data_IF_672056104089
#
_entry.id   IF_672056104089
#
_cell.length_a   1.000
_cell.length_b   1.000
_cell.length_c   1.000
_cell.angle_alpha   90.00
_cell.angle_beta   90.00
_cell.angle_gamma   90.00
#
_symmetry.space_group_name_H-M   'P 1'
#
loop_
_entity.id
_entity.type
_entity.pdbx_description
1 polymer ?
#
# COMPACT_ATOMS: atom_id res chain seq x y z
N UNK A 1 -39.80 25.24 2.15
CA UNK A 1 -38.48 25.62 0.96
C UNK A 1 -39.24 24.68 -0.26
N UNK A 2 -40.34 23.64 0.17
CA UNK A 2 -40.28 22.99 -1.16
C UNK A 2 -41.67 23.90 -2.20
N UNK A 3 -42.80 24.49 -1.39
CA UNK A 3 -43.71 25.50 -1.57
C UNK A 3 -42.85 26.87 -2.59
N UNK A 4 -41.55 27.55 -2.33
CA UNK A 4 -41.00 28.37 -2.49
C UNK A 4 -40.42 27.70 -3.61
N UNK A 5 -40.21 26.42 -4.79
CA UNK A 5 -39.43 26.01 -5.30
C UNK A 5 -40.69 25.49 -6.30
N UNK A 6 -41.88 26.28 -6.34
CA UNK A 6 -43.09 25.47 -6.85
C UNK A 6 -43.10 23.96 -6.69
N UNK A 7 -42.42 22.67 -5.90
CA UNK A 7 -42.43 21.72 -5.65
C UNK A 7 -43.07 20.91 -4.62
N UNK A 8 -43.09 19.42 -4.89
CA UNK A 8 -43.82 18.79 -3.73
C UNK A 8 -43.03 18.08 -2.89
N UNK A 9 -43.20 18.26 -1.72
CA UNK A 9 -42.14 17.65 -0.53
C UNK A 9 -42.66 16.11 -0.30
N UNK A 10 -42.08 14.83 -0.12
CA UNK A 10 -41.97 13.67 -0.36
C UNK A 10 -40.55 13.59 0.71
N UNK A 11 -40.97 12.96 2.32
CA UNK A 11 -40.07 12.93 3.14
C UNK A 11 -39.58 11.48 3.03
N UNK A 12 -38.98 10.97 3.32
CA UNK A 12 -37.94 10.01 2.81
C UNK A 12 -37.04 10.14 4.30
N UNK A 13 -37.41 8.66 4.95
CA UNK A 13 -36.77 8.28 5.74
C UNK A 13 -36.01 9.34 7.12
N UNK A 14 -36.35 10.52 7.31
CA UNK A 14 -35.97 11.36 8.49
C UNK A 14 -35.42 10.18 9.55
N UNK A 15 -35.52 9.74 10.24
CA UNK A 15 -35.50 9.28 11.32
C UNK A 15 -34.10 7.56 11.11
N UNK A 16 -33.58 7.90 9.40
CA UNK A 16 -32.25 7.22 9.61
C UNK A 16 -32.28 5.43 9.56
N UNK A 17 -33.37 4.90 9.80
CA UNK A 17 -33.89 3.67 9.96
C UNK A 17 -33.28 2.83 9.31
N UNK A 18 -32.99 2.85 7.57
CA UNK A 18 -32.67 2.52 6.76
C UNK A 18 -30.91 2.60 6.62
N UNK A 19 -30.26 3.66 6.74
CA UNK A 19 -29.18 3.81 7.03
C UNK A 19 -28.87 5.21 7.82
N UNK A 20 -28.33 4.17 9.27
CA UNK A 20 -28.10 4.87 10.28
C UNK A 20 -26.28 5.33 9.87
N UNK A 21 -26.73 6.42 9.20
CA UNK A 21 -25.06 7.23 8.74
C UNK A 21 -25.02 8.71 8.52
N UNK A 22 -24.45 8.99 8.97
CA UNK A 22 -24.41 10.53 8.61
C UNK A 22 -23.33 11.49 8.26
N UNK A 23 -22.88 12.69 7.59
CA UNK A 23 -21.51 12.82 7.46
C UNK A 23 -20.69 13.37 8.27
N UNK A 24 -21.58 13.61 9.21
CA UNK A 24 -20.67 14.22 10.64
C UNK A 24 -19.95 12.85 11.36
N UNK A 25 -20.66 11.59 11.28
CA UNK A 25 -20.80 10.43 12.17
C UNK A 25 -19.31 9.84 11.31
N UNK A 26 -19.39 10.02 9.69
CA UNK A 26 -17.98 9.64 9.27
C UNK A 26 -16.90 10.11 9.44
N UNK A 27 -17.07 11.51 9.45
CA UNK A 27 -15.97 12.25 9.81
C UNK A 27 -14.85 12.32 10.67
N UNK A 28 -16.03 11.71 11.84
CA UNK A 28 -15.72 11.57 13.16
C UNK A 28 -15.53 10.49 13.56
N UNK A 29 -15.59 9.33 12.92
CA UNK A 29 -15.47 8.03 12.79
C UNK A 29 -15.38 6.61 11.71
N UNK A 30 -14.52 6.84 10.49
CA UNK A 30 -14.94 6.12 9.37
C UNK A 30 -15.00 5.14 9.33
N UNK A 31 -14.03 4.40 10.52
CA UNK A 31 -13.70 2.96 10.72
C UNK A 31 -15.25 2.55 11.50
N UNK A 32 -15.65 2.98 12.04
CA UNK A 32 -16.80 2.49 12.59
C UNK A 32 -17.57 2.88 12.00
N UNK A 33 -18.07 3.54 10.83
CA UNK A 33 -19.41 3.45 9.76
C UNK A 33 -18.62 2.82 8.42
N UNK A 34 -17.59 1.91 8.28
CA UNK A 34 -17.08 1.54 7.29
C UNK A 34 -18.32 0.85 6.47
N UNK A 35 -18.99 0.08 6.92
CA UNK A 35 -20.35 -0.45 5.82
C UNK A 35 -21.34 -0.07 5.33
N UNK A 36 -21.56 1.50 5.88
CA UNK A 36 -22.24 2.54 4.98
C UNK A 36 -21.81 3.50 3.95
N UNK A 37 -20.14 3.01 3.76
CA UNK A 37 -19.22 4.30 3.09
C UNK A 37 -19.44 3.41 1.51
N UNK A 38 -19.79 4.39 0.30
CA UNK A 38 -19.19 3.94 -0.66
C UNK A 38 -18.21 4.35 -1.28
N UNK A 39 -17.92 2.99 -2.20
CA UNK A 39 -16.60 2.27 -2.48
C UNK A 39 -15.44 3.62 -2.70
N UNK A 40 -15.56 4.76 -3.23
CA UNK A 40 -14.77 6.09 -3.47
C UNK A 40 -14.55 6.32 -1.87
N UNK A 41 -15.34 6.40 -0.96
CA UNK A 41 -14.78 6.83 0.26
C UNK A 41 -14.59 5.86 1.23
N UNK A 42 -14.38 5.02 0.64
CA UNK A 42 -13.69 3.94 1.62
C UNK A 42 -12.04 3.79 0.80
N UNK A 43 -11.96 4.14 -0.45
CA UNK A 43 -10.66 4.10 -1.22
C UNK A 43 -9.84 5.47 -0.80
N UNK A 44 -10.59 6.49 -0.14
CA UNK A 44 -10.02 7.77 0.58
C UNK A 44 -9.63 7.54 1.91
N UNK A 45 -10.64 6.96 3.17
CA UNK A 45 -10.02 6.40 4.25
C UNK A 45 -9.31 4.82 4.59
N UNK A 46 -9.18 4.20 3.57
CA UNK A 46 -8.32 2.99 4.30
C UNK A 46 -6.79 3.22 3.98
N UNK A 47 -6.86 2.60 5.12
CA UNK A 47 -4.99 2.88 5.51
C UNK A 47 -4.11 1.68 4.46
N UNK A 48 -3.42 2.51 3.76
CA UNK A 48 -2.00 2.02 2.57
C UNK A 48 -1.11 1.09 3.58
N UNK A 49 -0.95 0.04 3.48
CA UNK A 49 0.30 -0.78 4.70
C UNK A 49 1.02 -1.63 3.32
N UNK A 50 2.46 -1.14 3.20
CA UNK A 50 3.21 -0.98 1.72
C UNK A 50 4.27 -2.21 2.63
N UNK A 51 4.32 -2.99 2.19
CA UNK A 51 5.40 -4.33 2.30
C UNK A 51 6.49 -3.81 1.32
N UNK A 52 7.39 -3.91 2.25
CA UNK A 52 8.76 -3.45 1.16
C UNK A 52 10.38 -4.54 1.47
N UNK A 53 10.77 -4.99 0.72
CA UNK A 53 12.41 -5.55 0.85
C UNK A 53 12.94 -5.93 -0.25
N UNK A 54 14.17 -6.18 0.61
CA UNK A 54 15.41 -6.83 -0.97
C UNK A 54 14.45 -7.99 -1.69
N UNK A 55 15.14 -7.87 -2.57
CA UNK A 55 14.87 -9.46 -3.30
C UNK A 55 14.81 -10.79 -2.71
N UNK A 56 13.68 -11.86 -2.19
CA UNK A 56 14.00 -13.02 -1.70
C UNK A 56 13.47 -12.46 0.17
N UNK A 57 13.23 -11.50 0.65
CA UNK A 57 13.12 -11.46 1.98
C UNK A 57 11.89 -11.75 2.43
N UNK A 58 10.66 -12.63 1.55
CA UNK A 58 9.39 -12.66 2.27
C UNK A 58 8.36 -11.43 2.20
N UNK A 59 8.76 -10.90 1.07
CA UNK A 59 7.93 -9.39 1.35
C UNK A 59 6.35 -10.17 0.97
N UNK A 60 6.46 -10.69 -0.02
CA UNK A 60 5.17 -11.03 -1.11
C UNK A 60 4.32 -12.38 0.07
N UNK A 61 5.21 -13.22 0.88
CA UNK A 61 4.69 -14.22 1.74
C UNK A 61 4.01 -13.82 2.85
N UNK A 62 4.66 -12.20 3.05
CA UNK A 62 3.93 -10.97 4.13
C UNK A 62 2.60 -10.79 3.85
N UNK A 63 3.03 -10.07 3.21
CA UNK A 63 2.11 -9.01 2.30
C UNK A 63 0.21 -10.14 2.16
N UNK A 64 0.61 -11.07 1.23
CA UNK A 64 -0.45 -12.72 1.56
C UNK A 64 -0.88 -12.96 3.05
N UNK A 65 -0.06 -13.18 3.50
CA UNK A 65 -0.61 -13.31 4.84
C UNK A 65 -1.43 -12.76 5.86
N UNK A 66 -1.06 -11.44 5.53
CA UNK A 66 -1.50 -10.01 5.75
C UNK A 66 -3.30 -9.81 5.87
N UNK A 67 -3.10 -9.64 4.29
CA UNK A 67 -4.21 -9.34 3.37
C UNK A 67 -5.46 -10.14 4.09
N UNK A 68 -5.14 -12.24 4.12
CA UNK A 68 -5.62 -13.06 4.81
C UNK A 68 -6.17 -13.02 5.91
N UNK A 69 -4.82 -12.61 7.21
CA UNK A 69 -5.87 -12.13 8.33
C UNK A 69 -6.64 -10.94 8.51
N UNK A 70 -6.55 -9.72 7.71
CA UNK A 70 -7.67 -8.50 7.62
C UNK A 70 -8.56 -8.81 6.85
N UNK A 71 -9.09 -10.11 6.09
CA UNK A 71 -9.93 -10.24 5.14
C UNK A 71 -10.14 -9.06 4.11
N UNK A 72 -8.97 -8.60 3.85
CA UNK A 72 -8.68 -7.31 2.65
C UNK A 72 -8.19 -7.72 1.38
N UNK A 73 -8.20 -7.10 0.69
CA UNK A 73 -7.57 -6.65 -0.77
C UNK A 73 -6.07 -6.54 -0.46
N UNK A 74 -5.20 -7.63 -1.52
CA UNK A 74 -4.12 -7.58 -1.47
C UNK A 74 -3.55 -6.90 -3.24
N UNK A 75 -2.75 -5.96 -3.55
CA UNK A 75 -1.95 -5.54 -4.49
C UNK A 75 -0.57 -6.24 -4.65
N UNK A 76 -0.10 -7.29 -6.02
CA UNK A 76 0.78 -7.70 -6.18
C UNK A 76 2.02 -6.56 -6.67
N UNK A 77 2.98 -7.13 -6.74
CA UNK A 77 3.97 -6.05 -7.33
C UNK A 77 4.02 -6.36 -8.73
N UNK A 78 3.51 -5.32 -9.52
CA UNK A 78 3.32 -4.97 -11.20
C UNK A 78 5.09 -5.23 -12.00
N UNK A 79 6.11 -4.54 -10.88
CA UNK A 79 7.59 -4.81 -12.05
C UNK A 79 7.57 -6.35 -12.09
N UNK A 80 7.49 -6.86 -11.07
CA UNK A 80 7.35 -8.86 -11.58
C UNK A 80 6.88 -8.89 -12.81
N UNK A 81 5.24 -8.68 -12.63
CA UNK A 81 4.32 -9.05 -14.25
C UNK A 81 5.16 -8.08 -15.06
N UNK A 82 6.07 -7.05 -14.91
CA UNK A 82 6.35 -6.42 -16.24
C UNK A 82 7.89 -7.00 -16.40
N UNK A 83 8.47 -7.43 -15.58
CA UNK A 83 9.79 -8.02 -16.20
C UNK A 83 9.57 -9.31 -16.62
N UNK A 84 8.70 -10.36 -16.21
CA UNK A 84 8.68 -11.68 -16.68
C UNK A 84 8.03 -11.19 -18.70
N UNK A 85 7.35 -10.41 -18.55
CA UNK A 85 6.63 -10.09 -19.73
C UNK A 85 7.64 -9.65 -20.83
N UNK A 86 8.92 -8.30 -20.25
CA UNK A 86 9.90 -8.42 -21.06
C UNK A 86 10.75 -9.17 -21.62
N UNK A 87 10.88 -10.20 -20.35
CA UNK A 87 11.86 -11.39 -20.82
C UNK A 87 11.44 -12.32 -21.63
N UNK A 88 9.97 -12.60 -21.76
CA UNK A 88 9.44 -13.45 -22.73
C UNK A 88 9.16 -12.62 -24.20
N UNK A 89 9.37 -11.37 -24.24
CA UNK A 89 9.68 -10.70 -25.55
C UNK A 89 11.23 -10.59 -26.05
N UNK A 90 12.28 -11.32 -24.91
CA UNK A 90 13.69 -11.45 -25.05
C UNK A 90 14.66 -10.18 -25.15
N UNK A 91 13.80 -9.02 -23.93
CA UNK A 91 14.19 -7.76 -23.84
C UNK A 91 14.79 -7.98 -22.88
N UNK A 92 16.23 -7.15 -22.77
CA UNK A 92 16.83 -7.08 -21.66
C UNK A 92 17.58 -6.12 -20.86
N UNK A 93 17.33 -4.83 -21.88
CA UNK A 93 17.64 -3.49 -21.92
C UNK A 93 16.84 -3.04 -20.92
N UNK A 94 17.25 -1.94 -20.07
CA UNK A 94 15.96 -1.08 -18.91
C UNK A 94 15.98 0.23 -18.86
N UNK A 95 15.25 0.77 -19.40
CA UNK A 95 14.71 2.13 -19.38
C UNK A 95 13.86 3.06 -18.50
N UNK A 96 14.35 4.31 -18.10
CA UNK A 96 13.85 5.04 -17.09
C UNK A 96 12.14 5.12 -17.12
N UNK A 97 11.69 5.42 -18.38
CA UNK A 97 10.54 5.55 -18.69
C UNK A 97 9.46 3.98 -18.36
N UNK A 98 10.20 3.18 -18.65
CA UNK A 98 9.93 1.38 -17.79
C UNK A 98 9.32 1.39 -16.55
N UNK A 99 10.38 2.05 -15.63
CA UNK A 99 10.00 2.59 -14.21
C UNK A 99 9.01 3.25 -13.88
N UNK A 100 9.02 4.36 -14.29
CA UNK A 100 7.82 5.20 -14.57
C UNK A 100 6.56 4.65 -14.99
N UNK A 101 6.61 3.51 -15.63
CA UNK A 101 5.63 3.13 -16.45
C UNK A 101 4.65 1.93 -15.20
N UNK A 102 5.68 1.36 -14.33
CA UNK A 102 5.29 0.65 -13.49
C UNK A 102 5.05 1.18 -12.33
N UNK A 103 5.79 2.25 -11.82
CA UNK A 103 4.96 3.01 -10.84
C UNK A 103 3.72 3.27 -10.79
N UNK A 104 3.35 3.76 -12.10
CA UNK A 104 2.16 4.34 -12.53
C UNK A 104 0.98 3.30 -12.28
N UNK A 105 1.31 2.65 -12.83
CA UNK A 105 0.24 1.08 -12.99
C UNK A 105 0.12 0.12 -11.68
N UNK A 106 1.37 0.35 -11.06
CA UNK A 106 1.19 0.04 -9.55
C UNK A 106 0.37 0.57 -8.42
N UNK A 107 0.25 2.02 -8.84
CA UNK A 107 -0.28 2.99 -7.98
C UNK A 107 -2.11 3.29 -8.81
N UNK A 108 -1.98 3.06 -10.11
CA UNK A 108 -3.44 2.48 -10.68
C UNK A 108 -4.54 1.55 -9.58
N UNK A 109 -3.50 0.00 -9.85
CA UNK A 109 -4.42 -0.65 -9.08
C UNK A 109 -4.04 -1.02 -7.34
N UNK A 110 -3.19 0.46 -7.23
CA UNK A 110 -3.35 0.28 -5.45
C UNK A 110 -4.70 1.26 -5.40
N UNK A 111 -4.75 2.37 -5.85
CA UNK A 111 -6.21 3.15 -6.09
C UNK A 111 -7.65 2.30 -6.20
N UNK A 112 -7.40 1.35 -6.78
CA UNK A 112 -8.99 0.89 -7.13
C UNK A 112 -8.81 -0.14 -6.21
N UNK A 113 -7.69 -1.17 -5.68
CA UNK A 113 -7.90 -2.08 -4.61
C UNK A 113 -8.80 -1.25 -3.59
N UNK A 114 -8.01 -0.50 -3.37
CA UNK A 114 -8.16 0.75 -2.20
C UNK A 114 -10.15 0.79 -1.97
N UNK A 115 -10.64 1.22 -2.85
CA UNK A 115 -12.28 1.14 -3.01
C UNK A 115 -12.88 -0.11 -2.51
N UNK A 116 -12.37 -1.90 -2.63
CA UNK A 116 -13.08 -2.65 -2.48
C UNK A 116 -12.51 -3.38 -1.15
N UNK A 117 -10.61 -2.44 -0.24
CA UNK A 117 -10.82 -3.48 0.68
C UNK A 117 -10.94 -2.76 2.25
N UNK A 118 -10.89 -3.34 2.82
CA UNK A 118 -11.78 -3.58 4.29
C UNK A 118 -10.74 -2.65 5.74
N UNK A 119 -11.33 -1.82 4.93
CA UNK A 119 -10.32 -0.90 6.27
C UNK A 119 -8.68 -0.20 5.85
N UNK A 120 -7.86 -1.76 5.72
CA UNK A 120 -6.63 -1.83 5.05
C UNK A 120 -6.54 -2.25 3.78
N UNK A 121 -5.19 -1.68 3.14
CA UNK A 121 -5.23 -1.90 1.99
C UNK A 121 -3.66 -2.57 1.94
N UNK A 122 -3.06 -3.88 1.29
CA UNK A 122 -2.15 -4.52 1.33
C UNK A 122 -1.40 -4.21 -0.37
N UNK A 123 -0.18 -3.33 -0.18
CA UNK A 123 0.11 -3.47 -1.59
C UNK A 123 1.47 -4.22 -1.23
N UNK A 124 2.16 -5.18 -2.34
CA UNK A 124 3.27 -5.53 -2.24
C UNK A 124 3.77 -4.89 -3.56
N UNK A 125 5.50 -4.57 -3.88
CA UNK A 125 5.43 -3.55 -3.14
C UNK A 125 4.79 -1.98 -3.39
N UNK A 126 5.32 -0.87 -3.77
CA UNK A 126 4.65 0.51 -4.23
C UNK A 126 5.93 1.38 -5.20
N UNK A 127 5.01 2.40 -5.76
CA UNK A 127 6.20 3.07 -5.97
C UNK A 127 7.48 3.85 -5.75
N UNK A 128 7.43 3.64 -4.02
CA UNK A 128 8.57 4.12 -3.73
C UNK A 128 9.21 2.87 -3.87
N UNK A 129 9.51 1.43 -3.93
CA UNK A 129 10.04 0.88 -4.53
C UNK A 129 10.39 0.82 -5.51
N UNK A 130 9.99 1.27 -6.36
CA UNK A 130 10.15 0.82 -7.81
C UNK A 130 11.34 2.16 -8.09
N UNK A 131 11.31 3.52 -7.13
CA UNK A 131 12.73 4.24 -6.80
C UNK A 131 14.14 3.58 -6.84
N UNK A 132 14.07 2.56 -6.00
CA UNK A 132 15.31 2.01 -5.38
C UNK A 132 15.63 0.60 -5.96
N UNK A 133 14.70 -0.07 -7.25
CA UNK A 133 14.93 -0.98 -8.68
C UNK A 133 15.42 0.21 -9.46
N UNK A 134 14.44 1.15 -9.66
CA UNK A 134 14.96 1.72 -10.87
C UNK A 134 16.79 2.56 -10.73
N UNK A 135 17.01 2.88 -9.55
CA UNK A 135 18.42 3.25 -8.96
C UNK A 135 19.45 1.91 -9.23
N UNK A 136 18.67 0.79 -9.13
CA UNK A 136 19.71 -0.64 -9.08
C UNK A 136 20.16 -1.11 -10.25
N UNK A 137 18.87 -0.54 -11.60
CA UNK A 137 19.17 -1.57 -12.86
C UNK A 137 19.95 -0.32 -13.68
N UNK A 138 19.60 0.88 -12.85
CA UNK A 138 20.43 1.69 -14.22
C UNK A 138 21.39 2.60 -13.34
N UNK A 139 21.45 2.43 -12.36
CA UNK A 139 22.89 2.99 -11.51
C UNK A 139 23.11 4.61 -10.89
N UNK A 140 21.89 5.02 -11.44
CA UNK A 140 21.33 6.62 -10.88
C UNK A 140 20.18 6.65 -10.60
N UNK A 141 19.58 7.60 -10.02
CA UNK A 141 18.25 8.38 -9.46
C UNK A 141 17.62 9.05 -10.18
N UNK A 142 16.30 9.07 -10.57
CA UNK A 142 15.24 9.35 -11.44
C UNK A 142 14.47 10.73 -10.66
N UNK A 143 14.73 11.89 -10.75
CA UNK A 143 13.97 13.07 -9.94
C UNK A 143 12.30 12.50 -10.25
N UNK A 144 11.40 12.77 -11.87
CA UNK A 144 10.80 12.26 -11.96
C UNK A 144 10.13 11.21 -11.34
N UNK A 145 10.52 9.96 -11.22
CA UNK A 145 10.24 9.11 -10.84
C UNK A 145 9.86 9.36 -8.96
N UNK A 146 11.30 9.84 -8.79
CA UNK A 146 10.95 10.02 -6.62
C UNK A 146 10.22 11.08 -6.41
N UNK A 147 9.74 12.02 -7.38
CA UNK A 147 8.80 13.07 -7.43
C UNK A 147 7.20 12.39 -7.48
N UNK A 148 7.32 11.45 -8.73
CA UNK A 148 5.94 10.96 -8.81
C UNK A 148 5.71 9.83 -7.45
N UNK A 149 6.61 9.16 -6.84
CA UNK A 149 6.40 8.28 -5.88
C UNK A 149 6.18 8.85 -4.59
N UNK A 150 6.94 10.37 -4.40
CA UNK A 150 6.61 11.31 -2.98
C UNK A 150 4.71 11.53 -3.13
N UNK A 151 4.16 11.45 -4.40
CA UNK A 151 2.84 11.73 -3.85
C UNK A 151 1.95 10.67 -3.97
N UNK A 152 2.61 9.50 -4.09
CA UNK A 152 1.69 7.96 -3.84
C UNK A 152 1.51 8.51 -2.40
N UNK A 153 0.37 7.53 -1.94
CA UNK A 153 0.21 7.52 -0.44
C UNK A 153 0.39 6.03 0.23
N UNK A 154 0.98 6.25 1.26
CA UNK A 154 0.86 5.12 2.41
C UNK A 154 0.53 5.69 3.80
N UNK A 155 0.19 4.87 4.53
CA UNK A 155 0.40 5.09 5.98
C UNK A 155 1.28 4.17 6.98
N UNK A 156 1.42 2.86 6.48
CA UNK A 156 2.77 2.23 7.27
C UNK A 156 3.41 1.87 6.06
N UNK A 157 4.86 1.79 6.20
CA UNK A 157 5.77 0.69 5.20
C UNK A 157 6.55 -0.46 6.62
N UNK A 158 6.25 -1.27 5.83
CA UNK A 158 6.41 -2.91 6.58
C UNK A 158 7.69 -3.35 5.85
N UNK A 159 9.32 -3.31 6.49
CA UNK A 159 10.36 -3.36 5.99
C UNK A 159 11.12 -5.26 6.34
N UNK A 160 10.17 -5.89 5.41
CA UNK A 160 11.19 -7.01 5.82
C UNK A 160 12.86 -7.33 5.93
N UNK A 161 13.19 -7.59 7.02
CA UNK A 161 14.89 -7.78 7.38
C UNK A 161 14.91 -9.06 6.01
N UNK A 162 16.29 -8.94 5.92
CA UNK A 162 16.88 -9.65 5.51
C UNK A 162 17.84 -10.76 6.39
N UNK A 163 17.64 -11.27 7.25
CA UNK A 163 18.35 -12.53 8.05
C UNK A 163 17.77 -14.01 7.41
N UNK A 164 16.78 -13.78 6.78
CA UNK A 164 16.06 -15.33 5.96
C UNK A 164 17.79 -15.28 5.04
N UNK A 165 18.05 -17.09 5.18
CA UNK A 165 19.18 -17.88 4.00
C UNK A 165 18.35 -17.32 2.55
N UNK A 166 19.25 -16.88 1.74
CA UNK A 166 19.05 -16.65 0.07
C UNK A 166 18.61 -18.36 -0.30
N UNK A 167 17.89 -17.89 -0.89
CA UNK A 167 17.34 -19.60 -2.16
C UNK A 167 17.36 -18.79 -3.35
N UNK A 168 18.26 -19.32 -4.31
CA UNK A 168 18.01 -19.33 -5.86
C UNK A 168 16.97 -19.74 -6.72
N UNK A 169 16.19 -18.69 -7.06
CA UNK A 169 14.86 -19.19 -7.64
C UNK A 169 15.05 -19.12 -9.60
N UNK A 170 16.20 -18.28 -10.10
CA UNK A 170 16.46 -18.50 -11.03
C UNK A 170 16.75 -16.89 -12.05
N UNK A 171 16.10 -16.13 -11.19
CA UNK A 171 15.66 -14.91 -11.83
C UNK A 171 16.90 -13.71 -11.16
N UNK A 172 17.79 -14.33 -10.42
CA UNK A 172 18.24 -13.61 -9.09
C UNK A 172 19.85 -13.17 -9.29
N UNK A 173 20.30 -12.01 -8.79
CA UNK A 173 21.62 -11.59 -8.96
C UNK A 173 22.42 -11.68 -7.75
N UNK A 174 22.02 -12.30 -6.65
CA UNK A 174 22.44 -12.48 -5.52
C UNK A 174 22.69 -12.84 -4.07
N UNK A 175 23.15 -12.59 -3.57
CA UNK A 175 23.54 -12.69 -1.88
C UNK A 175 23.93 -10.92 -1.34
N UNK A 176 25.28 -10.79 -2.09
CA UNK A 176 25.44 -9.57 -1.59
C UNK A 176 25.17 -8.18 -1.89
N UNK A 177 24.36 -8.49 -2.85
CA UNK A 177 22.89 -7.31 -3.60
C UNK A 177 21.92 -7.11 -2.64
N UNK A 178 21.71 -8.03 -1.83
CA UNK A 178 20.42 -8.35 -0.90
C UNK A 178 20.36 -7.06 0.52
N UNK A 179 21.91 -7.40 0.89
CA UNK A 179 22.11 -6.67 1.88
C UNK A 179 22.62 -4.99 1.27
N UNK A 180 23.03 -4.95 0.44
CA UNK A 180 23.34 -3.38 0.09
C UNK A 180 21.86 -2.90 -0.37
N UNK A 181 20.89 -3.51 -1.06
CA UNK A 181 19.48 -2.77 -1.38
C UNK A 181 18.32 -2.80 -0.06
N UNK A 182 18.95 -3.98 0.64
CA UNK A 182 18.36 -3.82 2.27
C UNK A 182 18.94 -2.28 2.74
N UNK A 183 20.15 -1.86 2.90
CA UNK A 183 21.04 -0.76 2.89
C UNK A 183 20.01 0.53 2.73
N UNK A 184 19.83 0.44 1.09
CA UNK A 184 19.33 1.71 0.49
C UNK A 184 17.71 1.69 0.90
N UNK A 185 17.20 0.83 1.48
CA UNK A 185 15.91 0.78 1.96
C UNK A 185 16.04 1.36 3.58
N UNK A 186 16.44 1.27 4.30
CA UNK A 186 16.83 1.87 5.58
C UNK A 186 16.99 2.90 5.00
N UNK A 187 18.13 3.51 4.55
CA UNK A 187 18.60 4.66 4.01
C UNK A 187 17.45 5.78 4.05
N UNK A 188 16.46 5.25 2.98
CA UNK A 188 15.25 5.58 2.43
C UNK A 188 14.47 6.03 2.40
N UNK A 189 14.22 5.13 3.80
CA UNK A 189 12.88 4.77 4.88
C UNK A 189 13.18 6.02 6.55
N UNK A 190 14.17 6.12 6.29
CA UNK A 190 14.71 7.16 7.73
C UNK A 190 13.95 8.39 7.78
N UNK A 191 13.92 9.33 6.27
CA UNK A 191 13.27 10.58 6.63
C UNK A 191 11.53 10.18 5.47
N UNK A 192 11.35 9.19 6.27
CA UNK A 192 9.97 9.32 5.26
C UNK A 192 8.66 9.71 6.23
N UNK A 193 8.20 10.74 6.48
CA UNK A 193 6.91 11.19 7.19
C UNK A 193 5.75 10.13 7.87
N UNK A 194 5.85 8.84 7.65
CA UNK A 194 5.37 7.59 7.62
C UNK A 194 5.61 6.82 8.69
N UNK A 195 5.11 5.97 9.58
CA UNK A 195 5.65 5.14 10.16
C UNK A 195 6.09 3.63 9.92
N UNK A 196 7.67 3.77 9.78
CA UNK A 196 8.28 2.54 9.17
C UNK A 196 8.48 1.08 10.52
N UNK A 197 8.39 0.17 10.23
CA UNK A 197 8.18 -1.08 10.71
C UNK A 197 9.12 -2.00 10.35
N UNK A 198 10.21 -2.64 11.10
CA UNK A 198 11.46 -3.20 10.43
C UNK A 198 10.64 -4.83 10.94
N UNK A 199 10.54 -5.93 9.94
CA UNK A 199 10.00 -7.24 10.94
C UNK A 199 10.87 -8.12 10.60
N UNK A 200 10.70 -8.71 11.57
CA UNK A 200 12.44 -9.90 11.43
C UNK A 200 11.56 -11.34 12.22
N UNK A 201 12.38 -12.46 11.53
CA UNK A 201 12.39 -13.69 12.20
C UNK A 201 11.05 -14.78 11.51
N UNK A 202 10.53 -15.61 12.47
CA UNK A 202 9.85 -16.28 11.49
C UNK A 202 8.77 -15.53 11.20
N UNK A 203 7.93 -16.99 9.82
CA UNK A 203 6.82 -15.76 9.40
C UNK A 203 5.69 -15.11 9.96
N UNK A 204 5.47 -16.17 11.46
CA UNK A 204 4.84 -15.91 12.24
C UNK A 204 5.18 -14.74 12.76
N UNK A 205 6.39 -14.58 13.16
CA UNK A 205 6.72 -13.89 14.21
C UNK A 205 6.53 -12.39 13.42
N UNK A 206 6.60 -12.43 12.03
CA UNK A 206 6.71 -11.17 10.97
C UNK A 206 4.77 -10.87 10.93
N UNK A 207 4.31 -11.69 10.60
CA UNK A 207 3.11 -11.04 10.87
C UNK A 207 2.10 -11.11 12.01
N UNK A 208 2.83 -11.33 13.20
CA UNK A 208 2.33 -11.11 14.24
C UNK A 208 2.86 -9.50 14.75
N UNK A 209 3.67 -8.94 14.34
CA UNK A 209 4.25 -7.69 14.32
C UNK A 209 3.82 -6.44 13.41
N UNK A 210 3.50 -7.00 12.06
CA UNK A 210 2.79 -6.54 11.06
C UNK A 210 1.98 -6.07 11.51
N UNK A 211 0.94 -7.02 11.97
CA UNK A 211 -0.68 -7.16 12.69
C UNK A 211 -0.53 -6.33 13.77
N UNK A 212 -0.04 -5.97 14.53
CA UNK A 212 -0.19 -5.14 15.99
C UNK A 212 0.54 -3.65 15.52
N UNK A 213 1.37 -3.39 13.98
CA UNK A 213 1.42 -1.90 13.74
C UNK A 213 0.27 -1.29 12.89
N UNK A 214 -0.38 -2.47 12.42
CA UNK A 214 -1.59 -2.51 11.43
C UNK A 214 -2.78 -1.76 12.52
N UNK A 215 -2.55 -2.19 13.41
CA UNK A 215 -3.88 -1.84 14.71
C UNK A 215 -3.35 -0.68 15.44
N UNK A 216 -2.35 0.29 15.01
CA UNK A 216 -2.40 1.51 15.65
C UNK A 216 -3.02 2.39 14.86
N UNK A 217 -2.93 2.29 13.51
CA UNK A 217 -3.34 3.33 12.08
C UNK A 217 -5.09 3.50 12.57
N UNK A 218 -5.27 2.09 13.53
CA UNK A 218 -7.35 2.45 13.13
C UNK A 218 -7.86 3.01 14.61
N UNK A 219 -6.45 2.77 15.51
CA UNK A 219 -7.28 3.01 17.51
C UNK A 219 -7.05 4.85 17.46
N UNK A 220 -6.72 5.46 16.80
CA UNK A 220 -7.06 7.06 16.51
C UNK A 220 -8.33 7.45 16.70
N UNK A 221 -9.28 6.84 17.08
CA UNK A 221 -10.62 7.95 17.20
C UNK A 221 -11.17 8.81 18.37
N UNK A 222 -10.19 8.79 19.53
CA UNK A 222 -10.30 9.71 20.87
C UNK A 222 -9.49 11.02 20.39
N UNK A 223 -10.76 11.82 20.28
CA UNK A 223 -11.02 13.16 20.47
C UNK A 223 -9.43 14.29 19.77
N UNK A 224 -9.27 14.84 18.96
CA UNK A 224 -8.97 16.28 19.18
C UNK A 224 -10.42 17.23 18.31
N UNK A 225 -11.03 17.95 19.59
CA UNK A 225 -11.93 18.92 19.57
C UNK A 225 -10.92 20.42 19.15
N UNK A 226 -10.94 20.81 18.52
CA UNK A 226 -10.78 22.25 18.03
C UNK A 226 -12.26 22.88 18.11
#
# INVERSE_FOLDING_TARGET
YAGYMGSRHIMVDQPRLNVPCSGTAVRADAFAQWDHLAPPVRGWYAKRIVVLGAESTGTTTLARALAEHFSTSWVAEYGREYSLEKQSRGESEWFTEEFLEIAREQTRREDEAAREANRFLICDTNAFATTLWHRRYMGFRSEPLEEFAKSCRADLYLLTGDEIPFVQDGLRDGESIRHEMHGWFVEALADVPVPVVLVEGTPRQRLETAVAACGGLISSGGGMGI
#
